data_IF_690274598292
#
_entry.id   IF_690274598292
#
_cell.length_a   1.000
_cell.length_b   1.000
_cell.length_c   1.000
_cell.angle_alpha   90.00
_cell.angle_beta   90.00
_cell.angle_gamma   90.00
#
_symmetry.space_group_name_H-M   'P 1'
#
loop_
_entity.id
_entity.type
_entity.pdbx_description
1 polymer ?
#
# COMPACT_ATOMS: atom_id res chain seq x y z
N UNK A 1 1.37 5.90 9.44
CA UNK A 1 2.42 4.93 9.46
C UNK A 1 2.10 4.48 11.32
N UNK A 2 1.65 3.63 11.56
CA UNK A 2 1.61 3.03 12.86
C UNK A 2 3.20 2.11 13.20
N UNK A 3 3.66 1.29 12.52
CA UNK A 3 4.66 0.68 12.67
C UNK A 3 6.06 0.27 11.56
N UNK A 4 7.26 0.66 11.61
CA UNK A 4 8.23 -0.26 11.06
C UNK A 4 9.18 -0.97 11.40
N UNK A 5 8.84 -2.08 10.30
CA UNK A 5 10.25 -3.08 11.32
C UNK A 5 11.27 -3.71 9.75
N UNK A 6 12.56 -3.39 9.98
CA UNK A 6 13.33 -3.89 9.21
C UNK A 6 13.11 -5.09 8.81
N UNK A 7 13.31 -6.09 7.88
CA UNK A 7 13.20 -7.20 7.75
C UNK A 7 14.18 -7.89 6.96
N UNK A 8 14.61 -9.13 7.94
CA UNK A 8 15.60 -10.13 8.59
C UNK A 8 16.52 -10.10 7.20
N UNK A 9 16.11 -10.27 5.82
CA UNK A 9 17.47 -10.01 4.85
C UNK A 9 18.04 -8.78 5.02
N UNK A 10 17.61 -7.73 5.61
CA UNK A 10 17.88 -6.72 4.89
C UNK A 10 19.32 -6.23 5.21
N UNK A 11 20.50 -6.95 5.47
CA UNK A 11 21.33 -6.91 5.50
C UNK A 11 22.52 -6.47 4.15
N UNK A 12 21.64 -6.43 3.12
CA UNK A 12 21.85 -6.07 1.25
C UNK A 12 20.98 -4.68 0.80
N UNK A 13 19.76 -4.69 1.65
CA UNK A 13 18.05 -4.08 1.02
C UNK A 13 17.69 -3.12 1.61
N UNK A 14 17.50 -2.01 1.70
CA UNK A 14 16.94 -0.87 2.38
C UNK A 14 15.28 -0.96 2.79
N UNK A 15 15.19 -2.44 2.80
CA UNK A 15 13.54 -3.19 2.44
C UNK A 15 12.92 -3.13 4.12
N UNK A 16 11.91 -2.38 4.40
CA UNK A 16 11.16 -2.44 5.56
C UNK A 16 9.76 -2.58 5.52
N UNK A 17 9.22 -3.58 6.50
CA UNK A 17 7.42 -3.30 6.10
C UNK A 17 6.99 -2.51 6.90
N UNK A 18 6.37 -1.85 6.35
CA UNK A 18 5.58 -0.95 6.83
C UNK A 18 4.45 -1.02 7.20
N UNK A 19 3.69 -0.60 8.07
CA UNK A 19 2.14 -0.87 9.01
C UNK A 19 1.83 0.68 9.13
N UNK A 20 0.20 0.57 8.58
CA UNK A 20 -0.64 2.05 8.84
C UNK A 20 -1.97 1.91 8.31
N UNK A 21 -2.64 2.80 8.48
CA UNK A 21 -4.31 3.09 8.48
C UNK A 21 -3.68 3.11 6.93
N UNK A 22 -4.79 3.02 5.92
CA UNK A 22 -5.24 3.46 4.76
C UNK A 22 -6.89 3.77 5.03
N UNK A 23 -7.06 5.05 4.72
CA UNK A 23 -8.61 5.80 4.67
C UNK A 23 -8.77 5.89 3.11
N UNK A 24 -9.45 4.83 2.93
CA UNK A 24 -10.68 5.43 1.78
C UNK A 24 -11.84 5.15 1.66
N UNK A 25 -12.98 6.46 1.10
CA UNK A 25 -13.71 6.44 1.21
C UNK A 25 -14.59 6.57 2.49
N UNK A 26 -14.04 7.20 3.71
CA UNK A 26 -14.45 7.55 5.01
C UNK A 26 -14.33 6.21 6.27
N UNK A 27 -13.59 4.68 4.65
CA UNK A 27 -13.16 3.43 5.60
C UNK A 27 -11.71 3.67 5.72
N UNK A 28 -11.79 2.77 7.34
CA UNK A 28 -9.85 2.49 7.97
C UNK A 28 -10.22 1.01 7.60
N UNK A 29 -8.55 1.15 7.03
CA UNK A 29 -8.39 -0.26 7.49
C UNK A 29 -6.80 -0.36 7.79
N UNK A 30 -6.40 -1.14 8.26
CA UNK A 30 -4.85 -1.33 8.85
C UNK A 30 -3.95 -1.86 7.35
N UNK A 31 -3.53 -1.64 6.77
CA UNK A 31 -2.44 -2.56 5.52
C UNK A 31 -1.18 -2.69 6.20
N UNK A 32 -0.06 -3.93 5.80
CA UNK A 32 1.45 -3.55 6.07
C UNK A 32 1.94 -3.99 4.28
N UNK A 33 2.90 -3.12 4.28
CA UNK A 33 3.72 -4.01 2.86
C UNK A 33 5.13 -3.08 2.83
N UNK A 34 6.01 -3.89 2.03
CA UNK A 34 7.06 -3.95 2.17
C UNK A 34 7.80 -2.68 1.35
N UNK A 35 8.61 -1.62 1.87
CA UNK A 35 9.13 -0.65 1.29
C UNK A 35 10.71 -0.40 1.00
N UNK A 36 10.78 0.06 0.20
CA UNK A 36 12.12 0.49 0.27
C UNK A 36 12.52 1.84 0.65
N UNK A 37 12.88 2.05 1.52
CA UNK A 37 13.57 3.20 2.04
C UNK A 37 14.62 3.45 2.59
N UNK A 38 15.23 5.31 1.30
CA UNK A 38 16.56 5.19 1.75
C UNK A 38 16.96 6.06 1.31
N UNK A 39 18.10 6.85 1.97
CA UNK A 39 18.42 8.34 2.04
C UNK A 39 19.53 9.15 1.00
N UNK A 40 19.05 9.96 0.45
CA UNK A 40 19.63 10.93 -0.68
C UNK A 40 20.80 11.33 -0.86
N UNK A 41 20.00 12.10 0.64
CA UNK A 41 21.42 12.99 1.39
C UNK A 41 20.83 13.40 2.49
N UNK A 42 21.69 14.89 2.89
CA UNK A 42 21.60 14.55 4.76
C UNK A 42 19.96 14.90 5.01
N UNK A 43 19.39 15.67 4.59
CA UNK A 43 17.55 16.17 4.54
C UNK A 43 16.58 15.14 3.86
N UNK A 44 16.81 14.73 2.87
CA UNK A 44 15.91 14.11 2.11
C UNK A 44 15.63 12.52 2.33
N UNK A 45 14.50 11.87 2.96
CA UNK A 45 14.38 10.32 2.80
C UNK A 45 13.27 9.77 1.71
N UNK A 46 13.66 8.92 0.89
CA UNK A 46 12.63 8.50 -0.19
C UNK A 46 11.80 7.28 0.45
N UNK A 47 10.91 7.32 0.22
CA UNK A 47 9.91 5.90 0.53
C UNK A 47 9.53 5.38 -1.27
N UNK A 48 9.85 4.32 -1.65
CA UNK A 48 9.01 3.47 -2.81
C UNK A 48 8.39 2.33 -2.01
N UNK A 49 7.44 2.16 -2.56
CA UNK A 49 6.09 0.68 -2.30
C UNK A 49 6.10 1.05 -3.47
N UNK A 50 5.25 -0.91 -3.89
CA UNK A 50 3.92 -1.51 -4.31
C UNK A 50 3.57 -2.31 -3.54
N UNK A 51 2.49 -2.24 -3.29
CA UNK A 51 1.23 -3.55 -2.92
C UNK A 51 0.07 -3.57 -3.43
N UNK A 52 -0.47 -4.34 -3.19
CA UNK A 52 -1.79 -5.11 -3.47
C UNK A 52 -2.64 -5.44 -2.61
N UNK A 53 -4.00 -4.02 -2.86
CA UNK A 53 -5.06 -4.53 -2.09
C UNK A 53 -6.09 -5.12 -2.57
N UNK A 54 -7.25 -5.50 -1.66
CA UNK A 54 -8.49 -5.83 -1.87
C UNK A 54 -9.84 -4.50 -1.55
N UNK A 55 -9.72 -4.00 -3.10
CA UNK A 55 -10.45 -2.52 -2.97
C UNK A 55 -11.91 -2.29 -1.88
N UNK A 56 -12.45 -3.70 -2.21
CA UNK A 56 -13.66 -4.13 -1.49
C UNK A 56 -13.66 -3.72 0.17
N UNK A 57 -12.59 -3.99 0.31
CA UNK A 57 -12.29 -3.92 2.17
C UNK A 57 -12.91 -2.39 2.65
N UNK A 58 -12.63 -1.27 1.51
CA UNK A 58 -12.91 0.00 1.82
C UNK A 58 -14.38 0.74 0.80
N UNK A 59 -15.58 -0.24 0.79
CA UNK A 59 -16.74 -0.32 -0.03
C UNK A 59 -16.60 -0.04 -1.30
N UNK A 60 -15.83 0.02 -1.96
CA UNK A 60 -15.44 -0.30 -3.23
C UNK A 60 -16.00 -1.51 -4.52
N UNK A 61 -17.08 -1.78 -4.33
CA UNK A 61 -18.04 -3.16 -4.85
C UNK A 61 -18.33 -2.75 -6.11
N UNK A 62 -18.45 -1.55 -6.71
CA UNK A 62 -19.34 -1.39 -8.02
C UNK A 62 -18.17 -2.40 -8.82
N UNK A 63 -19.25 -3.48 -9.86
CA UNK A 63 -18.74 -4.47 -10.76
C UNK A 63 -17.95 -5.19 -10.31
N UNK A 64 -17.39 -5.56 -8.83
CA UNK A 64 -16.83 -6.27 -8.31
C UNK A 64 -17.72 -7.74 -8.72
N UNK A 65 -17.15 -8.85 -9.13
CA UNK A 65 -17.22 -9.88 -9.28
C UNK A 65 -17.37 -10.93 -8.19
N UNK A 66 -17.16 -10.60 -6.98
CA UNK A 66 -17.06 -11.47 -5.57
C UNK A 66 -18.72 -10.58 -5.01
N UNK A 67 -19.40 -9.51 -5.25
CA UNK A 67 -20.57 -9.12 -4.76
C UNK A 67 -21.61 -9.20 -5.86
N UNK A 68 -21.76 -9.51 -6.71
CA UNK A 68 -22.72 -9.45 -8.08
C UNK A 68 -22.00 -10.26 -8.75
N UNK A 69 -23.04 -11.32 -8.96
CA UNK A 69 -23.09 -12.41 -9.96
C UNK A 69 -23.23 -12.80 -11.48
N UNK A 70 -24.07 -10.98 -11.88
CA UNK A 70 -24.55 -11.46 -13.13
C UNK A 70 -23.95 -9.19 -13.84
N UNK A 71 -22.89 -9.56 -14.12
CA UNK A 71 -21.85 -7.97 -14.22
C UNK A 71 -21.91 -8.89 -16.12
N UNK A 72 -22.16 -9.42 -16.43
CA UNK A 72 -21.83 -10.06 -18.09
C UNK A 72 -20.51 -9.80 -18.30
N UNK A 73 -19.76 -8.65 -18.94
CA UNK A 73 -18.84 -8.54 -19.09
C UNK A 73 -17.93 -7.41 -18.47
N UNK A 74 -18.48 -6.60 -17.45
CA UNK A 74 -18.19 -5.16 -16.94
C UNK A 74 -17.66 -5.28 -15.60
N UNK A 75 -17.17 -6.69 -15.50
CA UNK A 75 -16.12 -6.96 -14.30
C UNK A 75 -14.74 -6.10 -13.55
N UNK A 76 -15.01 -5.55 -12.98
CA UNK A 76 -13.41 -4.95 -12.76
C UNK A 76 -12.91 -5.58 -11.07
N UNK A 77 -11.66 -5.95 -11.52
CA UNK A 77 -10.78 -6.79 -10.03
C UNK A 77 -10.95 -6.41 -9.32
N UNK A 78 -10.95 -6.81 -8.12
CA UNK A 78 -11.17 -6.48 -6.70
C UNK A 78 -9.76 -6.32 -5.94
N UNK A 79 -8.68 -6.91 -6.69
CA UNK A 79 -7.18 -6.76 -6.00
C UNK A 79 -6.90 -4.88 -7.06
N UNK A 80 -6.50 -4.19 -6.60
CA UNK A 80 -5.70 -2.97 -7.56
C UNK A 80 -4.49 -3.01 -6.57
N UNK A 81 -3.58 -2.70 -7.30
CA UNK A 81 -1.83 -2.73 -7.50
C UNK A 81 -2.04 -0.62 -6.74
N UNK A 82 -1.09 -0.74 -5.84
CA UNK A 82 -0.50 1.13 -5.25
C UNK A 82 0.44 1.13 -5.45
N UNK A 83 0.97 1.96 -6.09
CA UNK A 83 2.61 2.51 -5.98
C UNK A 83 2.13 3.58 -5.49
N UNK A 84 3.30 3.71 -4.33
CA UNK A 84 4.16 4.79 -3.73
C UNK A 84 5.48 5.28 -3.69
N UNK A 85 5.38 6.85 -4.35
CA UNK A 85 6.58 7.12 -4.10
C UNK A 85 6.60 8.69 -3.24
N UNK A 86 7.65 8.75 -1.93
CA UNK A 86 7.09 9.95 -1.05
C UNK A 86 8.93 10.55 -0.94
N UNK A 87 8.90 11.53 -0.71
CA UNK A 87 9.93 12.32 0.06
C UNK A 87 9.47 12.94 0.81
N UNK A 88 10.27 12.44 2.24
CA UNK A 88 9.86 13.10 3.55
C UNK A 88 11.21 14.55 3.37
N UNK A 89 11.10 15.37 4.31
CA UNK A 89 11.95 16.47 4.70
C UNK A 89 12.40 16.06 5.81
N UNK A 90 13.39 15.91 6.72
CA UNK A 90 14.08 16.08 8.26
C UNK A 90 13.51 16.79 9.09
N UNK A 91 12.42 17.86 8.45
CA UNK A 91 12.12 19.02 8.92
C UNK A 91 11.26 18.79 10.46
#
# INVERSE_FOLDING_TARGET
ITNVSVRTDSDSTFQYDVTGDLTMKGVTNEISFPATIYQTDTENVIVEAVTVIDRTKWGITSMSGSFFDNLANNVIDDSVQLSFSLVADKN
#
